data_IF_489390775874
#
_entry.id   IF_489390775874
#
_cell.length_a   1.000
_cell.length_b   1.000
_cell.length_c   1.000
_cell.angle_alpha   90.00
_cell.angle_beta   90.00
_cell.angle_gamma   90.00
#
_symmetry.space_group_name_H-M   'P 1'
#
loop_
_entity.id
_entity.type
_entity.pdbx_description
1 polymer ?
#
# COMPACT_ATOMS: atom_id res chain seq x y z
N UNK A 1 2.53 -6.20 -16.39
CA UNK A 1 1.64 -5.36 -15.66
C UNK A 1 2.04 -5.54 -14.40
N UNK A 2 3.37 -4.38 -14.65
CA UNK A 2 4.10 -4.14 -13.31
C UNK A 2 2.87 -2.99 -12.72
N UNK A 3 2.13 -3.86 -11.42
CA UNK A 3 1.99 -2.71 -10.25
C UNK A 3 2.86 -2.45 -9.51
N UNK A 4 3.26 -0.84 -9.72
CA UNK A 4 3.73 0.26 -8.72
C UNK A 4 3.47 0.28 -7.47
N UNK A 5 4.34 0.10 -6.62
CA UNK A 5 3.90 0.37 -5.26
C UNK A 5 3.22 2.13 -4.99
N UNK A 6 2.65 2.33 -4.49
CA UNK A 6 1.52 3.99 -4.26
C UNK A 6 2.99 4.64 -3.10
N UNK A 7 3.31 4.16 -2.44
CA UNK A 7 4.22 5.37 -1.71
C UNK A 7 5.96 5.54 -2.36
N UNK A 8 6.49 4.46 -2.43
CA UNK A 8 7.53 4.47 -2.98
C UNK A 8 7.68 4.20 -4.40
N UNK A 9 7.21 4.22 -5.31
CA UNK A 9 7.10 4.20 -6.77
C UNK A 9 7.62 2.89 -7.52
N UNK A 10 8.16 1.95 -6.83
CA UNK A 10 9.21 0.67 -6.84
C UNK A 10 8.29 -0.40 -7.34
N UNK A 11 8.95 -1.04 -8.69
CA UNK A 11 8.02 -1.77 -9.41
C UNK A 11 7.63 -3.17 -8.39
N UNK A 12 6.57 -3.93 -8.06
CA UNK A 12 5.98 -4.53 -7.43
C UNK A 12 6.02 -6.10 -8.23
N UNK A 13 7.21 -6.66 -8.49
CA UNK A 13 7.73 -7.79 -9.69
C UNK A 13 6.56 -8.77 -9.44
N UNK A 14 6.46 -9.12 -7.85
CA UNK A 14 5.84 -9.96 -7.32
C UNK A 14 4.77 -10.28 -6.21
N UNK A 15 5.11 -9.49 -5.46
CA UNK A 15 4.13 -8.94 -4.19
C UNK A 15 3.73 -8.10 -3.89
N UNK A 16 2.65 -7.38 -4.60
CA UNK A 16 2.02 -6.46 -4.51
C UNK A 16 0.61 -6.19 -3.47
N UNK A 17 0.82 -5.72 -2.37
CA UNK A 17 -0.36 -6.37 -1.41
C UNK A 17 -1.03 -4.77 -1.64
N UNK A 18 -2.55 -4.93 -1.28
CA UNK A 18 -3.54 -3.58 -1.71
C UNK A 18 -3.81 -3.53 -0.07
N UNK A 19 -3.70 -2.28 0.12
CA UNK A 19 -4.68 -1.66 1.36
C UNK A 19 -5.75 -0.75 1.41
N UNK A 20 -6.68 -1.00 2.23
CA UNK A 20 -7.89 -0.08 1.97
C UNK A 20 -7.46 1.58 2.78
N UNK A 21 -7.37 2.36 2.53
CA UNK A 21 -6.84 3.68 3.12
C UNK A 21 -8.66 4.06 3.24
N UNK A 22 -8.86 4.62 4.45
CA UNK A 22 -9.86 5.28 5.05
C UNK A 22 -9.48 6.87 4.69
N UNK A 23 -9.78 7.40 3.59
CA UNK A 23 -9.54 9.16 3.72
C UNK A 23 -11.17 9.37 4.20
N UNK A 24 -11.15 11.05 4.76
CA UNK A 24 -12.46 11.26 5.33
C UNK A 24 -14.06 11.43 4.48
N UNK A 25 -13.81 10.88 3.10
CA UNK A 25 -15.44 10.51 3.11
C UNK A 25 -15.22 9.53 2.07
N UNK A 26 -14.09 8.51 1.63
CA UNK A 26 -13.56 7.28 0.92
C UNK A 26 -13.14 6.15 1.31
N UNK A 27 -13.56 4.99 1.46
CA UNK A 27 -12.49 3.98 1.38
C UNK A 27 -12.16 3.62 -0.23
N UNK A 28 -10.45 4.06 -0.03
CA UNK A 28 -9.65 3.41 -1.43
C UNK A 28 -8.73 2.80 -0.99
N UNK A 29 -8.55 1.71 -2.18
CA UNK A 29 -7.67 0.48 -1.89
C UNK A 29 -6.25 1.29 -2.32
N UNK A 30 -5.29 1.49 -2.11
CA UNK A 30 -4.09 1.36 -2.73
C UNK A 30 -3.14 0.30 -3.02
N UNK A 31 -2.21 -0.04 -3.92
CA UNK A 31 -1.49 -0.82 -3.93
C UNK A 31 0.28 -1.09 -3.02
N UNK A 32 0.64 -1.41 -2.29
CA UNK A 32 2.05 -0.83 -1.54
C UNK A 32 3.01 -2.41 -1.76
N UNK A 33 4.21 -2.08 -1.89
CA UNK A 33 5.10 -3.20 -1.90
C UNK A 33 5.47 -3.85 -0.38
N UNK A 34 6.02 -5.33 -0.13
CA UNK A 34 5.88 -5.47 0.94
C UNK A 34 6.39 -5.07 2.44
N UNK A 35 7.07 -4.03 1.81
CA UNK A 35 7.92 -2.99 2.87
C UNK A 35 6.97 -2.16 3.27
N UNK A 36 6.47 -0.96 2.49
CA UNK A 36 5.65 -0.15 2.99
C UNK A 36 4.48 -0.64 3.22
N UNK A 37 4.12 -1.75 2.94
CA UNK A 37 2.80 -2.53 3.67
C UNK A 37 3.11 -3.19 4.90
N UNK A 38 3.89 -3.17 5.15
CA UNK A 38 4.91 -3.98 6.64
C UNK A 38 4.95 -2.67 7.69
N UNK A 39 5.26 -1.54 7.04
CA UNK A 39 5.65 0.11 7.84
C UNK A 39 3.80 0.89 7.84
N UNK A 40 2.96 0.45 6.56
CA UNK A 40 1.64 0.57 7.05
C UNK A 40 0.80 -0.13 8.16
N UNK A 41 1.07 -1.32 8.17
CA UNK A 41 0.48 -2.12 9.16
C UNK A 41 1.17 -2.04 10.56
N UNK A 42 2.38 -1.07 10.75
CA UNK A 42 2.95 -0.93 12.04
C UNK A 42 2.23 0.76 12.27
N UNK A 43 1.89 1.24 11.59
CA UNK A 43 1.13 2.78 11.67
C UNK A 43 0.02 3.31 11.78
N UNK A 44 -0.65 2.00 11.81
CA UNK A 44 -2.11 2.00 11.89
C UNK A 44 -2.43 1.76 13.48
N UNK A 45 -1.08 1.29 14.13
CA UNK A 45 -1.47 0.83 15.96
C UNK A 45 -1.22 2.28 16.69
N UNK A 46 -1.40 3.17 16.26
CA UNK A 46 -1.50 4.85 16.99
C UNK A 46 -2.62 4.87 17.60
#
# INVERSE_FOLDING_TARGET
MDETCFYCQSECADQVHYVSFYTADEEQEKALCAECYQEWLQGIKG
#
